data_IF_911398694723
#
_entry.id   IF_911398694723
#
_cell.length_a   1.000
_cell.length_b   1.000
_cell.length_c   1.000
_cell.angle_alpha   90.00
_cell.angle_beta   90.00
_cell.angle_gamma   90.00
#
_symmetry.space_group_name_H-M   'P 1'
#
loop_
_entity.id
_entity.type
_entity.pdbx_description
1 polymer ?
#
# COMPACT_ATOMS: atom_id res chain seq x y z
N UNK A 1 -13.16 10.69 31.92
CA UNK A 1 -12.28 11.51 31.18
C UNK A 1 -10.83 10.84 30.34
N UNK A 2 -10.75 10.33 29.25
CA UNK A 2 -9.52 9.77 28.33
C UNK A 2 -8.36 10.87 28.69
N UNK A 3 -7.69 10.82 29.00
CA UNK A 3 -5.94 11.44 29.19
C UNK A 3 -5.26 11.96 28.13
N UNK A 4 -4.98 12.99 27.70
CA UNK A 4 -4.27 13.58 26.51
C UNK A 4 -2.73 12.40 25.98
N UNK A 5 -2.60 11.74 27.05
CA UNK A 5 -2.14 10.41 26.53
C UNK A 5 -2.33 9.06 25.79
N UNK A 6 -3.37 9.00 26.65
CA UNK A 6 -4.31 7.69 25.75
C UNK A 6 -5.01 8.22 24.18
N UNK A 7 -5.00 9.89 23.96
CA UNK A 7 -5.24 10.29 23.01
C UNK A 7 -4.50 10.02 21.71
N UNK A 8 -3.03 10.49 22.73
CA UNK A 8 -2.03 10.34 22.09
C UNK A 8 -1.53 8.81 21.34
N UNK A 9 -1.71 8.61 22.22
CA UNK A 9 -1.68 6.64 22.23
C UNK A 9 -2.81 5.84 21.36
N UNK A 10 -3.89 5.99 21.23
CA UNK A 10 -4.99 5.80 20.51
C UNK A 10 -4.95 5.99 19.08
N UNK A 11 -4.02 6.75 18.19
CA UNK A 11 -3.39 7.20 17.08
C UNK A 11 -3.13 5.52 16.29
N UNK A 12 -4.08 5.41 15.35
CA UNK A 12 -3.23 4.19 14.83
C UNK A 12 -1.86 4.61 14.07
N UNK A 13 -0.63 3.84 14.58
CA UNK A 13 0.75 3.83 14.58
C UNK A 13 1.18 3.88 13.05
N UNK A 14 1.08 5.13 12.43
CA UNK A 14 1.04 5.26 11.02
C UNK A 14 2.80 5.79 11.03
N UNK A 15 3.16 4.56 10.50
CA UNK A 15 4.51 4.70 9.46
C UNK A 15 5.27 5.03 7.94
N UNK A 16 5.90 5.97 7.70
CA UNK A 16 6.02 6.38 6.61
C UNK A 16 7.40 5.79 6.23
N UNK A 17 7.12 4.62 5.05
CA UNK A 17 8.34 3.65 4.68
C UNK A 17 8.43 4.10 3.02
N UNK A 18 9.63 3.89 2.88
CA UNK A 18 9.68 3.86 1.08
C UNK A 18 9.47 2.31 0.46
N UNK A 19 9.03 2.20 -0.60
CA UNK A 19 8.37 1.15 -1.03
C UNK A 19 9.72 -0.21 -1.31
N UNK A 20 10.93 0.56 -1.34
CA UNK A 20 11.88 -0.57 -1.11
C UNK A 20 12.18 -0.67 -0.02
N UNK A 21 11.27 -0.76 1.44
CA UNK A 21 11.72 -0.55 2.13
C UNK A 21 10.67 -1.95 2.68
N UNK A 22 9.41 -2.70 2.06
CA UNK A 22 8.05 -3.77 1.91
C UNK A 22 9.17 -4.92 1.31
N UNK A 23 8.79 -5.85 1.97
CA UNK A 23 9.44 -7.11 2.11
C UNK A 23 8.79 -7.60 0.51
N UNK A 24 9.79 -8.25 -0.47
CA UNK A 24 9.21 -8.43 -1.92
C UNK A 24 8.22 -10.07 -1.78
N UNK A 25 7.18 -9.98 -2.37
CA UNK A 25 5.94 -10.79 -2.48
C UNK A 25 5.27 -11.37 -1.87
N UNK A 26 5.10 -10.26 -0.39
CA UNK A 26 4.30 -10.15 0.44
C UNK A 26 3.12 -9.05 0.28
N UNK A 27 1.94 -9.81 0.36
CA UNK A 27 0.90 -8.96 0.25
C UNK A 27 0.66 -7.88 1.04
N UNK A 28 0.26 -7.10 0.90
CA UNK A 28 -0.25 -5.80 1.80
C UNK A 28 -1.47 -5.25 1.32
N UNK A 29 -2.60 -5.30 2.29
CA UNK A 29 -3.93 -5.23 2.12
C UNK A 29 -3.84 -3.50 2.04
N UNK A 30 -4.73 -2.69 1.09
CA UNK A 30 -4.88 -1.16 0.80
C UNK A 30 -6.12 -1.14 1.47
N UNK A 31 -5.65 0.05 2.56
CA UNK A 31 -6.73 0.42 3.16
C UNK A 31 -7.58 1.62 2.68
N UNK A 32 -6.92 2.49 1.83
CA UNK A 32 -6.88 3.54 1.90
C UNK A 32 -6.09 3.74 0.75
N UNK A 33 -6.34 4.52 -0.50
CA UNK A 33 -5.36 5.31 -1.39
C UNK A 33 -5.66 6.87 -1.24
N UNK A 34 -4.80 7.41 -1.52
CA UNK A 34 -5.08 9.33 -1.22
C UNK A 34 -4.03 10.23 -1.85
N UNK A 35 -4.74 11.02 -2.88
CA UNK A 35 -4.08 11.34 -3.55
C UNK A 35 -3.10 12.76 -2.46
N UNK A 36 -1.89 13.03 -2.86
CA UNK A 36 -1.12 14.22 -2.49
C UNK A 36 -0.02 14.85 -3.20
N UNK A 37 -0.73 16.20 -3.37
CA UNK A 37 0.38 17.06 -3.83
C UNK A 37 1.44 17.31 -3.09
N UNK A 38 2.56 16.85 -4.51
CA UNK A 38 4.04 16.81 -3.84
C UNK A 38 4.77 17.96 -4.38
N UNK A 39 5.73 18.58 -4.04
CA UNK A 39 6.67 20.16 -4.11
C UNK A 39 6.80 19.86 -6.20
N UNK A 40 6.72 18.37 -6.70
CA UNK A 40 6.77 17.59 -8.31
C UNK A 40 5.57 17.26 -8.68
N UNK A 41 4.61 17.83 -8.07
CA UNK A 41 3.25 17.38 -8.66
C UNK A 41 2.36 16.29 -8.14
N UNK A 42 1.37 16.00 -8.77
CA UNK A 42 0.15 15.19 -8.25
C UNK A 42 0.81 13.83 -8.07
N UNK A 43 0.85 13.30 -6.86
CA UNK A 43 1.43 12.05 -6.34
C UNK A 43 -0.03 10.81 -5.48
N UNK A 44 0.41 9.61 -5.57
CA UNK A 44 -0.44 8.94 -4.86
C UNK A 44 0.13 8.33 -3.39
N UNK A 45 -0.57 8.10 -2.36
CA UNK A 45 -0.23 7.86 -1.04
C UNK A 45 -1.09 6.43 -0.83
N UNK A 46 -0.45 5.06 -0.77
CA UNK A 46 -1.01 4.02 -0.67
C UNK A 46 -0.93 3.61 0.99
N UNK A 47 -2.17 3.64 1.66
CA UNK A 47 -1.81 3.00 2.85
C UNK A 47 -2.02 1.41 3.10
N UNK A 48 -1.34 0.76 3.53
CA UNK A 48 -0.64 -0.77 4.02
C UNK A 48 -1.37 -1.36 4.95
N UNK A 49 -2.17 -1.96 5.13
CA UNK A 49 -2.61 -2.78 6.42
C UNK A 49 -1.27 -3.90 6.70
N UNK A 50 -0.89 -3.72 7.56
CA UNK A 50 0.28 -5.08 8.03
C UNK A 50 -0.26 -6.01 9.10
N UNK A 51 0.24 -6.94 9.07
CA UNK A 51 -0.68 -8.01 9.71
C UNK A 51 -0.47 -8.10 11.48
N UNK A 52 0.66 -6.64 11.83
CA UNK A 52 -0.26 -6.20 13.24
C UNK A 52 -1.16 -5.41 13.27
N UNK A 53 -1.66 -4.89 12.39
CA UNK A 53 -3.09 -4.13 12.24
C UNK A 53 -2.35 -2.52 11.94
N UNK A 54 -1.00 -2.54 11.88
CA UNK A 54 -0.37 -0.92 12.08
C UNK A 54 -0.18 -1.00 10.33
N UNK A 55 -0.38 0.35 10.19
CA UNK A 55 -0.51 1.01 8.95
C UNK A 55 0.54 1.56 8.61
N UNK A 56 1.15 1.66 6.93
CA UNK A 56 2.20 1.59 6.16
C UNK A 56 1.81 2.88 5.39
N UNK A 57 2.39 3.56 5.35
CA UNK A 57 2.39 4.85 4.30
C UNK A 57 3.22 4.68 3.40
N UNK A 58 2.79 4.83 2.22
CA UNK A 58 4.11 4.52 1.29
C UNK A 58 3.38 5.47 0.03
N UNK A 59 4.48 6.25 -0.39
CA UNK A 59 4.12 6.93 -1.81
C UNK A 59 4.27 6.15 -3.28
N UNK A 60 3.40 6.19 -4.18
CA UNK A 60 3.48 5.28 -5.08
C UNK A 60 4.27 5.98 -6.15
N UNK A 61 4.83 5.73 -7.48
CA UNK A 61 5.51 6.64 -8.54
C UNK A 61 4.27 7.59 -9.34
N UNK A 62 4.85 8.48 -10.04
CA UNK A 62 4.12 9.40 -10.51
C UNK A 62 3.18 8.64 -11.11
N UNK A 63 3.52 7.90 -12.01
CA UNK A 63 2.43 7.30 -13.12
C UNK A 63 0.65 6.46 -12.41
N UNK A 64 1.25 5.99 -11.45
CA UNK A 64 -0.27 5.58 -10.63
C UNK A 64 -1.00 6.73 -10.60
N UNK A 65 -0.50 7.98 -10.53
CA UNK A 65 -1.13 9.10 -9.89
C UNK A 65 -1.93 9.90 -11.43
N UNK A 66 -1.54 9.17 -12.62
CA UNK A 66 -1.72 9.54 -14.14
C UNK A 66 -2.67 8.20 -14.42
N UNK A 67 -2.70 7.33 -13.78
CA UNK A 67 -3.49 6.43 -14.31
C UNK A 67 -4.98 6.09 -13.65
N UNK A 68 -4.62 6.57 -12.36
CA UNK A 68 -5.95 5.82 -10.88
C UNK A 68 -6.61 7.71 -10.97
N UNK A 69 -7.92 7.92 -11.36
CA UNK A 69 -8.25 8.65 -10.94
C UNK A 69 -8.96 8.77 -10.23
N UNK A 70 -9.35 9.75 -9.31
CA UNK A 70 -10.41 10.09 -7.99
C UNK A 70 -11.51 8.99 -7.62
N UNK A 71 -11.93 8.83 -8.32
CA UNK A 71 -13.53 7.85 -8.69
C UNK A 71 -12.85 6.32 -8.49
N UNK A 72 -11.89 6.17 -8.37
CA UNK A 72 -11.54 4.72 -8.44
C UNK A 72 -10.40 4.61 -7.69
N UNK A 73 -10.17 6.02 -6.24
CA UNK A 73 -9.13 5.95 -5.33
C UNK A 73 -10.20 5.10 -4.21
N UNK A 74 -11.94 5.17 -4.61
CA UNK A 74 -12.80 5.00 -3.05
C UNK A 74 -12.64 3.69 -3.65
N UNK A 75 -12.41 2.82 -4.58
CA UNK A 75 -13.35 1.51 -4.37
C UNK A 75 -11.54 0.39 -3.18
N UNK A 76 -10.44 1.05 -3.57
CA UNK A 76 -9.40 0.86 -2.51
C UNK A 76 -9.92 1.19 -1.80
N UNK A 77 -10.80 1.69 -0.83
CA UNK A 77 -11.40 1.94 0.65
C UNK A 77 -11.85 0.69 1.41
N UNK A 78 -12.21 -0.11 0.75
CA UNK A 78 -13.14 -1.32 0.95
C UNK A 78 -12.18 -2.50 0.91
N UNK A 79 -11.32 -2.17 1.38
CA UNK A 79 -9.86 -3.41 1.14
C UNK A 79 -9.87 -4.48 0.54
N UNK A 80 -10.49 -4.21 -0.44
CA UNK A 80 -10.69 -5.54 -1.57
C UNK A 80 -9.24 -5.87 -2.39
N UNK A 81 -8.41 -4.73 -2.36
CA UNK A 81 -7.30 -5.09 -2.89
C UNK A 81 -5.68 -5.53 -2.14
N UNK A 82 -5.18 -5.65 -2.75
CA UNK A 82 -3.75 -5.88 -2.08
C UNK A 82 -2.68 -5.19 -3.24
N UNK A 83 -1.70 -4.49 -2.76
CA UNK A 83 -0.73 -4.32 -3.68
C UNK A 83 0.76 -5.63 -2.74
N UNK A 84 1.71 -5.71 -4.20
CA UNK A 84 2.73 -6.97 -3.95
C UNK A 84 4.29 -6.33 -4.50
N UNK A 85 4.81 -5.89 -3.45
CA UNK A 85 5.75 -5.39 -4.01
C UNK A 85 7.35 -6.81 -4.84
N UNK A 86 7.05 -6.46 -6.13
CA UNK A 86 7.78 -7.58 -7.03
C UNK A 86 9.03 -7.26 -6.62
N UNK A 87 9.58 -6.35 -6.38
CA UNK A 87 11.38 -5.97 -6.35
C UNK A 87 11.79 -4.79 -7.43
N UNK A 88 12.55 -4.77 -8.29
CA UNK A 88 12.93 -4.07 -9.17
C UNK A 88 13.20 -4.14 -10.80
N UNK A 89 12.36 -3.71 -11.41
CA UNK A 89 12.55 -4.07 -12.96
C UNK A 89 13.02 -2.87 -13.89
N UNK A 90 14.56 -3.06 -13.77
CA UNK A 90 15.17 -1.57 -14.07
C UNK A 90 15.62 -0.65 -12.96
N UNK A 91 15.07 0.43 -13.27
CA UNK A 91 15.20 1.73 -12.47
C UNK A 91 13.84 1.79 -12.01
N UNK A 92 13.10 0.48 -12.57
CA UNK A 92 11.42 1.33 -12.03
C UNK A 92 11.30 0.39 -10.46
N UNK A 93 10.25 0.78 -9.68
CA UNK A 93 9.71 -0.52 -8.48
C UNK A 93 8.92 -1.77 -9.24
N UNK A 94 8.73 -2.61 -9.43
CA UNK A 94 7.99 -3.50 -9.95
C UNK A 94 6.17 -3.73 -8.82
N UNK A 95 5.95 -3.23 -9.39
CA UNK A 95 4.12 -3.48 -8.32
C UNK A 95 3.00 -3.74 -8.78
N UNK A 96 2.21 -5.15 -7.98
CA UNK A 96 1.52 -5.55 -8.62
C UNK A 96 0.16 -5.58 -7.75
N UNK A 97 -1.22 -5.45 -8.00
CA UNK A 97 -2.70 -4.77 -7.50
C UNK A 97 -3.30 -6.24 -8.15
N UNK A 98 -3.52 -6.88 -6.34
CA UNK A 98 -4.37 -7.74 -6.88
C UNK A 98 -5.87 -7.47 -5.66
N UNK A 99 -7.00 -8.58 -6.14
CA UNK A 99 -7.84 -8.41 -5.65
C UNK A 99 -7.77 -9.73 -4.28
N UNK A 100 -8.44 -9.05 -3.16
CA UNK A 100 -8.15 -9.74 -1.80
C UNK A 100 -9.57 -10.87 -1.74
N UNK A 101 -9.15 -11.73 -1.88
CA UNK A 101 -9.81 -13.58 -2.02
C UNK A 101 -9.91 -13.52 -3.23
N UNK A 102 -9.17 -13.18 -4.18
CA UNK A 102 -8.96 -14.16 -5.31
C UNK A 102 -8.03 -15.10 -5.21
N UNK A 103 -7.86 -16.70 -4.51
CA UNK A 103 -7.04 -17.19 -4.44
C UNK A 103 -5.69 -16.82 -5.70
N UNK A 104 -4.47 -16.25 -5.46
CA UNK A 104 -3.21 -16.35 -6.41
C UNK A 104 -3.01 -17.84 -6.17
N UNK A 105 -3.10 -18.23 -7.35
CA UNK A 105 -2.63 -19.78 -7.75
C UNK A 105 -1.13 -20.23 -6.76
N UNK A 106 -0.91 -20.54 -6.08
CA UNK A 106 0.05 -20.99 -5.38
C UNK A 106 1.25 -20.99 -6.29
N UNK A 107 2.53 -20.72 -6.63
CA UNK A 107 3.55 -20.80 -7.31
C UNK A 107 3.92 -22.19 -6.36
N UNK A 108 3.19 -23.39 -6.93
CA UNK A 108 4.29 -24.87 -6.32
C UNK A 108 5.66 -24.64 -6.60
N UNK A 109 6.11 -24.90 -5.22
CA UNK A 109 8.29 -24.81 -5.90
C UNK A 109 8.25 -26.07 -6.86
N UNK A 110 8.58 -25.52 -8.13
CA UNK A 110 9.24 -26.09 -9.40
C UNK A 110 9.81 -27.32 -8.49
N UNK A 111 9.90 -28.28 -8.30
CA UNK A 111 10.60 -29.21 -8.03
C UNK A 111 11.34 -30.08 -8.86
N UNK A 112 12.51 -29.96 -9.18
CA UNK A 112 13.46 -30.56 -9.64
C UNK A 112 13.93 -30.31 -10.99
#
# INVERSE_FOLDING_TARGET
MSSLLEKLNAGPSRTYSNIRDLEQGVEYVISRMEETEQHYGRSLQAHLKLKDESIVIVTLPRRYAEIISEEELKTYETGSYAMIFKGFRGLSYDLEFIEVGTEQPQKKPRRK
#
